data_IF_032245838129
#
_entry.id   IF_032245838129
#
_cell.length_a   1.000
_cell.length_b   1.000
_cell.length_c   1.000
_cell.angle_alpha   90.00
_cell.angle_beta   90.00
_cell.angle_gamma   90.00
#
_symmetry.space_group_name_H-M   'P 1'
#
loop_
_entity.id
_entity.type
_entity.pdbx_description
1 polymer ?
#
# COMPACT_ATOMS: atom_id res chain seq x y z
N UNK A 1 27.52 18.74 -8.96
CA UNK A 1 27.60 20.19 -9.65
C UNK A 1 27.25 20.48 -11.06
N UNK A 2 26.48 20.69 -11.49
CA UNK A 2 26.33 21.14 -12.76
C UNK A 2 24.97 22.36 -13.66
N UNK A 3 25.20 23.61 -12.01
CA UNK A 3 24.27 24.19 -12.26
C UNK A 3 25.29 25.68 -12.85
N UNK A 4 26.54 25.88 -12.36
CA UNK A 4 27.60 26.62 -12.72
C UNK A 4 27.90 27.07 -14.29
N UNK A 5 27.56 26.14 -15.34
CA UNK A 5 28.28 26.29 -16.78
C UNK A 5 27.10 26.65 -17.54
N UNK A 6 25.86 26.25 -17.67
CA UNK A 6 25.04 26.76 -18.08
C UNK A 6 24.54 28.04 -17.81
N UNK A 7 24.57 28.27 -16.62
CA UNK A 7 24.00 29.72 -16.23
C UNK A 7 25.04 30.48 -16.22
N UNK A 8 26.53 30.63 -16.70
CA UNK A 8 27.48 31.70 -16.73
C UNK A 8 27.29 31.46 -18.49
N UNK A 9 27.10 30.40 -19.24
CA UNK A 9 26.93 30.43 -20.93
C UNK A 9 25.41 31.27 -20.95
N UNK A 10 24.72 31.18 -20.23
CA UNK A 10 23.15 31.60 -20.44
C UNK A 10 23.15 32.96 -20.27
N UNK A 11 24.37 33.80 -19.51
CA UNK A 11 24.24 35.08 -18.84
C UNK A 11 25.45 35.74 -19.89
N UNK A 12 25.89 34.95 -20.79
CA UNK A 12 26.82 35.96 -22.13
C UNK A 12 26.19 35.86 -23.16
N UNK A 13 24.14 35.24 -23.25
CA UNK A 13 24.00 35.22 -24.29
C UNK A 13 22.95 37.12 -24.58
N UNK A 14 23.20 37.59 -25.10
CA UNK A 14 22.42 38.96 -25.89
C UNK A 14 20.58 38.92 -25.42
N UNK A 15 20.15 38.35 -24.48
CA UNK A 15 19.01 37.65 -23.84
C UNK A 15 18.64 38.67 -22.84
N UNK A 16 16.94 39.46 -23.13
CA UNK A 16 16.33 40.05 -22.14
C UNK A 16 15.78 39.67 -20.71
N UNK A 17 16.42 37.83 -20.67
CA UNK A 17 15.60 37.11 -19.91
C UNK A 17 17.37 36.71 -18.94
N UNK A 18 17.02 36.08 -17.90
CA UNK A 18 17.65 35.45 -17.00
C UNK A 18 17.86 33.63 -17.81
N UNK A 19 19.33 33.11 -17.06
CA UNK A 19 18.75 31.80 -17.45
C UNK A 19 18.39 30.76 -16.65
N UNK A 20 17.30 30.68 -16.18
CA UNK A 20 16.27 30.38 -15.70
C UNK A 20 15.15 30.22 -16.37
N UNK A 21 14.42 31.73 -16.54
CA UNK A 21 13.55 31.81 -17.88
C UNK A 21 13.87 31.03 -19.01
N UNK A 22 14.91 31.03 -19.87
CA UNK A 22 15.59 30.08 -20.98
C UNK A 22 14.75 28.43 -20.57
N UNK A 23 14.91 28.19 -19.72
CA UNK A 23 14.59 26.78 -19.30
C UNK A 23 13.04 26.55 -19.33
N UNK A 24 12.41 27.76 -18.28
CA UNK A 24 11.20 27.95 -17.93
C UNK A 24 9.94 28.43 -18.64
N UNK A 25 10.51 29.37 -19.93
CA UNK A 25 9.67 29.35 -20.57
C UNK A 25 8.54 28.73 -21.45
N UNK A 26 7.52 28.77 -21.75
CA UNK A 26 6.73 28.29 -23.19
C UNK A 26 7.42 28.41 -23.97
N UNK A 27 7.17 26.96 -25.01
CA UNK A 27 8.16 27.26 -25.96
C UNK A 27 7.95 27.90 -27.16
N UNK A 28 6.53 28.75 -27.39
CA UNK A 28 6.10 29.75 -28.17
C UNK A 28 6.63 30.91 -27.74
N UNK A 29 6.54 31.24 -26.44
CA UNK A 29 7.07 33.00 -26.28
C UNK A 29 9.03 32.51 -26.43
N UNK A 30 9.83 31.08 -26.21
CA UNK A 30 11.03 31.10 -26.10
C UNK A 30 11.57 31.40 -28.17
N UNK A 31 10.62 31.00 -28.98
CA UNK A 31 10.77 31.29 -29.82
C UNK A 31 10.72 32.41 -30.34
N UNK A 32 9.56 33.10 -30.15
CA UNK A 32 9.26 34.42 -30.59
C UNK A 32 10.31 35.40 -29.81
N UNK A 33 10.82 34.88 -28.61
CA UNK A 33 11.58 35.71 -27.85
C UNK A 33 13.12 35.78 -28.94
N UNK A 34 13.43 34.50 -29.07
CA UNK A 34 14.96 34.25 -30.26
C UNK A 34 14.66 34.38 -31.79
N UNK A 35 13.51 35.06 -32.11
CA UNK A 35 13.22 35.66 -33.21
C UNK A 35 13.28 37.32 -33.21
N UNK A 36 13.25 37.61 -31.93
CA UNK A 36 13.36 39.04 -31.87
C UNK A 36 14.85 39.16 -31.19
N UNK A 37 15.42 38.67 -30.34
CA UNK A 37 16.78 38.54 -30.00
C UNK A 37 17.51 38.44 -31.34
N UNK A 38 18.05 39.52 -31.95
CA UNK A 38 19.11 39.40 -33.22
C UNK A 38 20.77 38.52 -32.79
N UNK A 39 20.08 37.59 -32.34
CA UNK A 39 21.36 36.48 -31.96
C UNK A 39 21.45 35.95 -33.57
N UNK A 40 23.12 35.41 -33.26
CA UNK A 40 24.02 34.49 -34.67
C UNK A 40 22.90 32.89 -34.30
N UNK A 41 23.55 32.02 -35.58
CA UNK A 41 22.96 31.17 -35.87
C UNK A 41 23.70 30.19 -34.19
N UNK A 42 24.95 30.32 -33.79
CA UNK A 42 25.54 29.64 -32.85
C UNK A 42 25.34 30.26 -31.32
N UNK A 43 24.28 31.15 -31.22
CA UNK A 43 23.99 31.44 -29.96
C UNK A 43 22.57 30.93 -30.03
N UNK A 44 21.77 31.48 -30.56
CA UNK A 44 20.61 30.34 -31.17
C UNK A 44 20.74 28.69 -30.40
N UNK A 45 21.29 28.39 -31.52
CA UNK A 45 22.06 27.09 -31.28
C UNK A 45 22.08 26.65 -29.49
N UNK A 46 23.34 27.61 -29.04
CA UNK A 46 23.26 27.40 -27.65
C UNK A 46 22.18 27.43 -26.92
N UNK A 47 21.64 28.54 -27.11
CA UNK A 47 20.28 29.33 -26.15
C UNK A 47 19.06 27.66 -25.93
N UNK A 48 18.90 27.08 -27.26
CA UNK A 48 17.93 26.28 -27.20
C UNK A 48 18.80 24.65 -26.42
N UNK A 49 20.03 24.84 -26.80
CA UNK A 49 20.79 23.50 -26.10
C UNK A 49 21.03 23.58 -23.89
N UNK A 50 21.02 25.11 -23.87
CA UNK A 50 20.72 25.13 -22.29
C UNK A 50 19.21 24.72 -22.07
N UNK A 51 18.31 25.37 -22.79
CA UNK A 51 16.99 25.30 -22.60
C UNK A 51 16.59 23.62 -22.47
N UNK A 52 17.41 22.78 -23.79
CA UNK A 52 16.98 20.81 -23.89
C UNK A 52 17.84 20.24 -22.42
N UNK A 53 18.79 20.62 -22.21
CA UNK A 53 19.49 20.02 -20.55
C UNK A 53 18.76 20.62 -19.71
N UNK A 54 18.32 21.85 -19.51
CA UNK A 54 17.57 22.41 -18.29
C UNK A 54 16.53 21.62 -18.38
N UNK A 55 15.39 21.34 -19.03
CA UNK A 55 14.05 20.43 -19.38
C UNK A 55 14.56 18.68 -18.80
N UNK A 56 15.78 18.88 -19.46
CA UNK A 56 16.49 16.92 -19.28
C UNK A 56 16.81 17.07 -17.42
N UNK A 57 17.03 17.92 -16.78
CA UNK A 57 17.53 17.91 -15.65
C UNK A 57 16.61 17.90 -14.38
N UNK A 58 15.14 18.74 -14.99
CA UNK A 58 14.14 18.51 -14.42
C UNK A 58 12.98 17.67 -14.43
N UNK A 59 13.35 17.29 -16.05
CA UNK A 59 12.28 16.00 -16.04
C UNK A 59 12.98 14.82 -15.00
N UNK A 60 14.69 14.20 -15.31
CA UNK A 60 14.91 13.86 -14.32
C UNK A 60 15.00 13.80 -13.01
N UNK A 61 14.49 14.82 -11.95
CA UNK A 61 14.39 15.12 -10.78
C UNK A 61 13.50 14.83 -10.65
N UNK A 62 12.30 14.85 -11.34
CA UNK A 62 10.39 14.57 -11.31
C UNK A 62 10.45 13.11 -11.31
N UNK A 63 11.49 12.38 -12.44
CA UNK A 63 11.51 10.86 -12.45
C UNK A 63 11.93 10.46 -10.63
N UNK A 64 13.11 10.79 -10.52
CA UNK A 64 13.70 10.20 -9.59
C UNK A 64 13.08 10.80 -7.76
N UNK A 65 12.10 11.90 -8.01
CA UNK A 65 11.19 12.08 -7.10
C UNK A 65 9.86 11.24 -6.94
N UNK A 66 9.49 11.02 -8.23
CA UNK A 66 8.01 10.06 -8.42
C UNK A 66 8.47 8.85 -7.72
N UNK A 67 9.88 8.47 -8.56
CA UNK A 67 10.17 7.00 -8.31
C UNK A 67 10.21 6.82 -6.58
N UNK A 68 10.83 7.94 -5.79
CA UNK A 68 11.08 7.56 -4.14
C UNK A 68 9.65 8.00 -3.61
N UNK A 69 8.80 8.81 -4.11
CA UNK A 69 7.01 8.95 -3.90
C UNK A 69 6.65 7.68 -3.42
N UNK A 70 6.70 6.68 -4.65
CA UNK A 70 6.50 5.61 -5.24
C UNK A 70 6.85 4.41 -3.94
N UNK A 71 8.22 4.57 -3.66
CA UNK A 71 8.69 3.54 -2.62
C UNK A 71 8.68 3.91 -1.36
N UNK A 72 8.07 4.70 -0.74
CA UNK A 72 7.57 5.37 -0.03
C UNK A 72 6.12 4.65 0.64
N UNK A 73 5.55 5.03 -0.45
CA UNK A 73 4.09 4.67 -0.53
C UNK A 73 3.93 3.42 -0.04
N UNK A 74 4.74 2.00 -1.29
CA UNK A 74 4.63 1.32 -0.85
C UNK A 74 5.45 0.89 0.50
N UNK A 75 6.56 1.29 0.60
CA UNK A 75 7.09 0.83 2.44
C UNK A 75 5.66 0.93 3.51
N UNK A 76 4.97 2.15 3.45
CA UNK A 76 3.81 2.46 4.19
C UNK A 76 2.85 1.10 4.03
N UNK A 77 2.73 1.15 2.88
CA UNK A 77 1.25 0.06 2.62
C UNK A 77 2.12 -1.67 3.64
N UNK A 78 3.11 -1.78 3.07
CA UNK A 78 3.80 -2.81 3.67
C UNK A 78 3.43 -3.39 4.59
N UNK A 79 3.48 -1.82 5.59
CA UNK A 79 3.58 -1.84 6.95
C UNK A 79 2.55 -1.87 7.58
N UNK A 80 1.60 -1.30 6.96
CA UNK A 80 -0.20 -1.47 7.24
C UNK A 80 -0.40 -3.07 6.98
N UNK A 81 0.17 -3.30 5.89
CA UNK A 81 -0.12 -4.88 5.85
C UNK A 81 0.11 -5.83 6.56
N UNK A 82 1.12 -5.84 7.26
CA UNK A 82 2.08 -6.25 8.01
C UNK A 82 1.20 -6.24 9.63
N UNK A 83 1.16 -4.89 10.33
CA UNK A 83 0.15 -4.66 11.27
C UNK A 83 -0.94 -5.83 11.33
N UNK A 84 -2.05 -5.61 9.70
CA UNK A 84 -2.48 -6.48 9.92
C UNK A 84 -3.07 -8.16 10.13
N UNK A 85 -1.84 -8.20 9.28
CA UNK A 85 -1.42 -9.71 9.69
C UNK A 85 -1.46 -10.43 11.12
N UNK A 86 -0.97 -9.40 11.82
CA UNK A 86 -0.45 -9.37 13.21
C UNK A 86 -1.89 -9.61 14.26
N UNK A 87 -2.66 -8.71 13.62
CA UNK A 87 -3.88 -8.46 14.20
C UNK A 87 -5.10 -9.54 14.05
N UNK A 88 -4.60 -10.22 12.95
CA UNK A 88 -5.84 -11.54 12.46
C UNK A 88 -5.20 -12.73 13.04
N UNK A 89 -4.00 -13.02 13.08
CA UNK A 89 -3.21 -13.81 13.65
C UNK A 89 -3.33 -14.18 15.20
N UNK A 90 -3.10 -12.94 16.04
CA UNK A 90 -3.92 -12.88 17.29
C UNK A 90 -5.23 -12.95 17.24
N UNK A 91 -6.44 -12.78 16.64
CA UNK A 91 -7.83 -12.80 16.55
C UNK A 91 -8.20 -14.42 16.31
N UNK A 92 -7.40 -15.22 15.07
CA UNK A 92 -7.52 -16.32 14.88
C UNK A 92 -7.30 -17.09 16.53
N UNK A 93 -5.88 -16.71 16.77
CA UNK A 93 -5.54 -17.47 17.84
C UNK A 93 -6.34 -17.79 19.34
N UNK A 94 -7.05 -16.51 19.68
CA UNK A 94 -8.31 -15.94 20.28
C UNK A 94 -9.50 -17.15 20.36
N UNK A 95 -9.71 -17.03 18.91
CA UNK A 95 -11.29 -17.85 18.25
C UNK A 95 -10.63 -19.27 19.03
N UNK A 96 -9.45 -19.73 18.44
CA UNK A 96 -8.89 -21.18 18.56
C UNK A 96 -9.15 -21.92 19.74
N UNK A 97 -8.64 -20.64 21.02
CA UNK A 97 -8.69 -20.77 22.42
C UNK A 97 -10.28 -20.66 22.42
N UNK A 98 -10.90 -20.24 22.32
CA UNK A 98 -12.73 -19.93 22.79
C UNK A 98 -13.05 -21.01 21.86
N UNK A 99 -12.73 -21.57 20.97
CA UNK A 99 -13.23 -23.18 20.27
C UNK A 99 -12.91 -24.03 21.08
N UNK A 100 -11.39 -24.35 21.65
CA UNK A 100 -11.11 -25.30 22.89
C UNK A 100 -11.60 -25.61 24.30
N UNK A 101 -12.20 -24.12 24.42
CA UNK A 101 -12.73 -24.06 25.66
C UNK A 101 -14.56 -24.47 25.94
N UNK A 102 -14.82 -23.83 24.74
CA UNK A 102 -16.37 -23.95 24.33
C UNK A 102 -16.61 -26.01 24.06
N UNK A 103 -15.27 -26.52 23.44
CA UNK A 103 -15.49 -27.83 22.97
C UNK A 103 -15.49 -28.76 24.53
N UNK A 104 -14.78 -28.59 25.40
CA UNK A 104 -14.45 -28.98 26.67
C UNK A 104 -15.83 -28.47 27.42
N UNK A 105 -16.48 -27.40 27.28
CA UNK A 105 -17.56 -27.18 28.28
C UNK A 105 -18.55 -28.17 27.62
N UNK A 106 -18.77 -28.21 26.21
CA UNK A 106 -19.88 -29.65 25.52
C UNK A 106 -19.94 -31.04 26.30
N UNK A 107 -18.42 -31.31 25.88
CA UNK A 107 -18.49 -32.53 26.13
C UNK A 107 -18.76 -32.96 27.86
N UNK A 108 -18.53 -31.72 28.42
CA UNK A 108 -18.31 -31.62 30.11
C UNK A 108 -20.17 -32.17 30.24
N UNK A 109 -21.03 -31.20 29.75
CA UNK A 109 -21.94 -31.17 29.69
C UNK A 109 -22.97 -32.55 29.11
N UNK A 110 -22.55 -32.74 28.26
CA UNK A 110 -23.02 -33.48 27.48
C UNK A 110 -23.16 -35.45 28.16
N UNK A 111 -21.46 -34.94 28.63
CA UNK A 111 -21.25 -36.42 30.05
C UNK A 111 -22.26 -36.50 30.79
N UNK A 112 -22.61 -35.12 31.45
CA UNK A 112 -23.56 -34.63 32.75
C UNK A 112 -25.01 -35.24 32.34
N UNK A 113 -24.98 -34.83 31.52
CA UNK A 113 -26.69 -34.99 30.54
C UNK A 113 -26.89 -36.57 30.67
N UNK A 114 -26.14 -37.28 29.48
CA UNK A 114 -25.85 -39.03 29.62
C UNK A 114 -25.94 -39.53 31.13
N UNK A 115 -25.78 -38.66 31.72
CA UNK A 115 -24.68 -39.98 32.99
C UNK A 115 -26.60 -39.75 33.69
N UNK A 116 -27.06 -38.58 33.45
CA UNK A 116 -28.15 -38.56 34.70
C UNK A 116 -29.56 -39.29 33.69
N UNK A 117 -29.23 -39.60 32.07
CA UNK A 117 -30.46 -40.55 32.12
C UNK A 117 -30.92 -42.09 31.81
N UNK A 118 -31.80 -42.08 32.26
CA UNK A 118 -32.47 -43.26 32.48
C UNK A 118 -33.07 -43.97 30.92
N UNK A 119 -33.06 -45.08 31.10
CA UNK A 119 -33.42 -45.90 30.13
C UNK A 119 -35.63 -46.48 30.59
N UNK A 120 -36.30 -47.12 30.11
CA UNK A 120 -37.58 -47.11 30.18
C UNK A 120 -37.38 -48.47 31.09
N UNK A 121 -36.48 -48.88 31.75
CA UNK A 121 -36.65 -49.50 32.84
C UNK A 121 -35.37 -49.35 34.02
N UNK A 122 -35.70 -47.74 34.07
CA UNK A 122 -34.94 -47.22 35.09
C UNK A 122 -33.28 -47.18 34.88
N UNK A 123 -32.62 -48.34 33.93
CA UNK A 123 -30.97 -48.48 34.20
C UNK A 123 -30.36 -46.72 33.26
N UNK A 124 -29.28 -47.14 33.73
CA UNK A 124 -28.69 -45.71 33.43
C UNK A 124 -28.26 -45.93 31.91
N UNK A 125 -28.51 -45.22 31.22
CA UNK A 125 -27.71 -44.51 30.01
C UNK A 125 -26.49 -45.03 29.94
N UNK A 126 -25.87 -45.95 29.05
CA UNK A 126 -24.14 -46.09 29.13
C UNK A 126 -24.05 -44.77 28.04
N UNK A 127 -23.13 -43.70 28.82
CA UNK A 127 -22.22 -42.46 27.78
C UNK A 127 -21.18 -43.02 26.61
N UNK A 128 -20.92 -44.06 26.43
CA UNK A 128 -20.00 -45.06 26.12
C UNK A 128 -20.60 -45.85 24.87
N UNK A 129 -21.96 -45.85 24.72
CA UNK A 129 -22.75 -46.43 23.46
C UNK A 129 -23.72 -45.50 23.11
N UNK A 130 -23.78 -44.39 23.55
CA UNK A 130 -24.78 -43.25 23.11
C UNK A 130 -24.32 -41.82 22.95
N UNK A 131 -24.39 -40.83 21.93
CA UNK A 131 -24.19 -39.57 21.93
C UNK A 131 -25.28 -38.57 21.55
N UNK A 132 -25.00 -37.42 22.38
CA UNK A 132 -26.12 -36.22 22.08
C UNK A 132 -26.49 -35.54 20.89
N UNK A 133 -27.56 -35.67 19.66
CA UNK A 133 -27.69 -34.65 18.70
C UNK A 133 -28.31 -33.82 19.09
N UNK A 134 -28.19 -32.58 18.45
CA UNK A 134 -29.10 -31.04 18.59
C UNK A 134 -29.66 -31.29 17.33
N UNK A 135 -30.73 -31.60 17.13
CA UNK A 135 -31.61 -31.01 15.90
C UNK A 135 -31.86 -29.31 15.41
N UNK A 136 -31.98 -29.10 13.92
CA UNK A 136 -32.09 -27.65 13.55
C UNK A 136 -33.05 -26.89 14.46
N UNK A 137 -34.20 -27.36 15.05
CA UNK A 137 -35.31 -27.08 15.55
C UNK A 137 -35.27 -27.09 17.23
N UNK A 138 -33.67 -27.32 17.74
CA UNK A 138 -34.05 -27.43 18.69
C UNK A 138 -33.70 -28.48 19.81
N UNK A 139 -34.63 -29.67 18.96
CA UNK A 139 -34.69 -30.77 19.64
C UNK A 139 -33.39 -31.57 20.27
N UNK A 140 -33.58 -32.38 21.24
CA UNK A 140 -32.29 -33.46 21.23
C UNK A 140 -32.72 -34.71 21.13
N UNK A 141 -31.62 -35.34 20.75
CA UNK A 141 -32.11 -37.26 20.72
C UNK A 141 -30.80 -37.74 21.06
N UNK A 142 -30.77 -38.73 21.21
CA UNK A 142 -29.83 -39.70 21.13
C UNK A 142 -29.12 -40.13 19.88
N UNK A 143 -27.98 -40.21 20.03
CA UNK A 143 -27.30 -41.12 18.49
C UNK A 143 -26.78 -42.27 18.86
#
# INVERSE_FOLDING_TARGET
GGGSGDTRRALALPLPIGPDAIVNLPVEDFNALLGRARLSGPEVALARDIRRRGKNKMAAQKCRRRKLEAIARLQAELGRLGRERERLLKARGQAEKALGTLRRDLARVSAQVLGALRDGAGNPVPPERFGLRLAPDGGLSLE
#
